data_IF_113657684756
#
_entry.id   IF_113657684756
#
_cell.length_a   1.000
_cell.length_b   1.000
_cell.length_c   1.000
_cell.angle_alpha   90.00
_cell.angle_beta   90.00
_cell.angle_gamma   90.00
#
_symmetry.space_group_name_H-M   'P 1'
#
loop_
_entity.id
_entity.type
_entity.pdbx_description
1 polymer ?
#
# COMPACT_ATOMS: atom_id res chain seq x y z
N UNK A 1 -34.53 -5.62 4.65
CA UNK A 1 -34.36 -5.46 3.22
C UNK A 1 -32.74 -4.67 3.07
N UNK A 2 -32.11 -3.95 4.06
CA UNK A 2 -30.68 -3.35 3.58
C UNK A 2 -29.73 -3.83 3.40
N UNK A 3 -29.49 -5.40 4.32
CA UNK A 3 -28.29 -5.94 4.65
C UNK A 3 -27.70 -6.87 3.54
N UNK A 4 -28.41 -7.35 2.36
CA UNK A 4 -28.20 -8.49 1.19
C UNK A 4 -26.92 -7.30 0.23
N UNK A 5 -26.94 -6.16 0.02
CA UNK A 5 -26.13 -5.37 -0.51
C UNK A 5 -24.75 -4.82 0.10
N UNK A 6 -25.02 -4.39 1.31
CA UNK A 6 -23.66 -4.49 2.11
C UNK A 6 -22.51 -5.60 1.95
N UNK A 7 -23.41 -7.17 2.19
CA UNK A 7 -22.62 -8.03 2.34
C UNK A 7 -22.13 -8.46 1.14
N UNK A 8 -22.64 -8.47 -0.22
CA UNK A 8 -22.16 -8.44 -1.15
C UNK A 8 -20.33 -8.04 -1.79
N UNK A 9 -21.12 -6.51 -1.17
CA UNK A 9 -19.68 -5.56 -1.35
C UNK A 9 -18.66 -5.48 -0.47
N UNK A 10 -18.72 -6.39 0.91
CA UNK A 10 -18.43 -6.53 2.22
C UNK A 10 -17.10 -7.88 1.82
N UNK A 11 -18.06 -8.72 1.02
CA UNK A 11 -17.44 -9.80 0.47
C UNK A 11 -16.37 -9.80 -0.97
N UNK A 12 -17.08 -9.14 -1.94
CA UNK A 12 -15.82 -9.00 -2.92
C UNK A 12 -14.63 -8.02 -2.42
N UNK A 13 -14.63 -7.34 -1.71
CA UNK A 13 -13.59 -6.14 -1.40
C UNK A 13 -12.64 -7.06 -0.27
N UNK A 14 -13.21 -7.95 0.29
CA UNK A 14 -12.04 -9.25 0.90
C UNK A 14 -11.66 -9.70 0.47
N UNK A 15 -12.20 -10.45 -0.98
CA UNK A 15 -11.64 -11.11 -1.74
C UNK A 15 -10.97 -11.13 -2.24
N UNK A 16 -10.76 -9.13 -3.06
CA UNK A 16 -9.90 -8.55 -3.89
C UNK A 16 -8.75 -8.21 -2.69
N UNK A 17 -8.48 -8.01 -1.52
CA UNK A 17 -7.63 -7.83 -0.92
C UNK A 17 -6.73 -9.29 -0.72
N UNK A 18 -7.27 -10.57 -1.07
CA UNK A 18 -6.33 -11.53 -1.10
C UNK A 18 -6.01 -11.96 -2.47
N UNK A 19 -6.57 -11.25 -3.37
CA UNK A 19 -6.16 -11.26 -4.41
C UNK A 19 -5.21 -10.60 -5.31
N UNK A 20 -5.41 -9.18 -4.73
CA UNK A 20 -3.97 -8.30 -4.54
C UNK A 20 -3.04 -8.80 -3.94
N UNK A 21 -2.84 -9.52 -2.65
CA UNK A 21 -1.51 -9.95 -2.16
C UNK A 21 -0.93 -11.13 -3.19
N UNK A 22 -1.93 -12.18 -3.90
CA UNK A 22 -1.39 -12.91 -4.89
C UNK A 22 -0.47 -12.69 -5.47
N UNK A 23 -1.22 -11.60 -6.46
CA UNK A 23 -0.60 -10.98 -7.81
C UNK A 23 0.97 -9.97 -7.12
N UNK A 24 0.38 -9.42 -6.10
CA UNK A 24 1.84 -8.14 -5.65
C UNK A 24 3.01 -9.24 -4.89
N UNK A 25 2.65 -9.96 -4.57
CA UNK A 25 4.05 -11.40 -4.24
C UNK A 25 4.36 -12.01 -5.26
N UNK A 26 3.89 -12.37 -6.45
CA UNK A 26 3.82 -12.72 -7.48
C UNK A 26 5.14 -11.71 -8.38
N UNK A 27 4.63 -10.84 -8.87
CA UNK A 27 5.17 -9.62 -9.01
C UNK A 27 6.48 -9.27 -8.50
N UNK A 28 6.49 -9.48 -7.08
CA UNK A 28 7.85 -8.72 -6.69
C UNK A 28 8.95 -10.33 -6.22
N UNK A 29 8.08 -11.23 -6.36
CA UNK A 29 9.40 -12.51 -6.82
C UNK A 29 10.07 -12.29 -8.14
N UNK A 30 9.07 -12.26 -9.13
CA UNK A 30 9.71 -12.50 -10.30
C UNK A 30 10.74 -11.17 -10.60
N UNK A 31 10.55 -9.91 -10.31
CA UNK A 31 11.40 -8.69 -10.03
C UNK A 31 12.74 -9.16 -9.13
N UNK A 32 12.86 -9.88 -8.16
CA UNK A 32 13.69 -10.37 -7.33
C UNK A 32 14.80 -11.22 -8.06
N UNK A 33 13.65 -12.43 -8.61
CA UNK A 33 14.76 -13.52 -9.45
C UNK A 33 15.38 -12.48 -10.93
N UNK A 34 14.55 -11.68 -11.44
CA UNK A 34 15.49 -11.15 -12.47
C UNK A 34 15.84 -9.59 -11.91
N UNK A 35 17.05 -10.16 -11.60
CA UNK A 35 18.57 -9.12 -10.49
C UNK A 35 18.46 -8.45 -12.02
N UNK A 36 18.63 -8.12 -13.30
CA UNK A 36 19.24 -7.22 -14.61
C UNK A 36 18.13 -6.34 -14.24
N UNK A 37 17.01 -6.29 -13.60
CA UNK A 37 16.12 -4.81 -13.63
C UNK A 37 16.37 -4.27 -12.52
N UNK A 38 16.73 -4.67 -11.51
CA UNK A 38 17.22 -3.52 -10.72
C UNK A 38 18.56 -2.63 -10.73
N UNK A 39 19.48 -2.84 -11.02
CA UNK A 39 19.96 -1.66 -11.73
C UNK A 39 19.89 -0.89 -13.31
N UNK A 40 18.93 -1.47 -14.06
CA UNK A 40 18.80 -0.83 -15.28
C UNK A 40 17.69 -0.37 -14.91
N UNK A 41 16.33 -0.37 -13.70
CA UNK A 41 14.99 0.19 -13.30
C UNK A 41 14.90 0.99 -11.65
N UNK A 42 16.16 1.39 -11.65
CA UNK A 42 16.07 2.46 -10.42
C UNK A 42 14.77 3.03 -9.70
N UNK A 43 14.37 3.85 -10.36
CA UNK A 43 13.17 4.58 -10.40
C UNK A 43 12.14 3.59 -10.18
N UNK A 44 11.96 2.68 -11.13
CA UNK A 44 11.07 1.93 -11.10
C UNK A 44 10.75 1.06 -9.32
N UNK A 45 12.02 0.89 -9.24
CA UNK A 45 12.14 0.33 -8.03
C UNK A 45 11.76 1.04 -6.43
N UNK A 46 12.47 2.51 -6.63
CA UNK A 46 11.44 2.95 -5.49
C UNK A 46 10.11 3.24 -5.65
N UNK A 47 9.60 3.72 -6.99
CA UNK A 47 8.00 4.06 -6.69
C UNK A 47 7.34 2.30 -6.75
N UNK A 48 7.99 1.47 -6.67
CA UNK A 48 7.54 -0.13 -6.58
C UNK A 48 7.22 -0.50 -4.98
N UNK A 49 8.78 0.06 -4.02
CA UNK A 49 9.12 -0.07 -2.36
C UNK A 49 7.77 1.11 -2.41
N UNK A 50 7.75 1.97 -2.74
CA UNK A 50 6.60 3.15 -1.93
C UNK A 50 4.85 2.58 -2.18
N UNK A 51 5.12 2.11 -3.05
CA UNK A 51 3.98 1.28 -3.49
C UNK A 51 3.35 0.21 -2.70
N UNK A 52 4.34 -0.27 -2.47
CA UNK A 52 4.30 -1.44 -1.23
C UNK A 52 3.69 -1.06 -0.10
N UNK A 53 4.74 0.03 0.56
CA UNK A 53 4.60 0.65 1.87
C UNK A 53 2.89 1.16 1.35
N UNK A 54 2.50 1.76 0.94
CA UNK A 54 1.25 2.45 0.89
C UNK A 54 0.01 0.93 0.52
N UNK A 55 0.40 -0.17 0.02
CA UNK A 55 -0.74 -1.14 0.01
C UNK A 55 -1.11 -1.28 0.90
N UNK A 56 0.18 -1.65 2.02
CA UNK A 56 -0.09 -2.22 3.81
C UNK A 56 -0.11 -1.25 4.58
N UNK A 57 -0.03 -0.26 4.46
CA UNK A 57 -1.31 1.08 5.07
C UNK A 57 -2.57 0.69 4.82
N UNK A 58 -3.01 0.32 3.55
CA UNK A 58 -4.52 0.93 2.69
C UNK A 58 -4.89 -0.35 3.63
N UNK A 59 -4.67 -1.45 3.36
CA UNK A 59 -4.76 -3.41 4.06
C UNK A 59 -4.87 -3.17 5.54
N UNK A 60 -3.71 -2.35 6.56
CA UNK A 60 -4.05 -2.29 8.03
C UNK A 60 -5.10 -1.30 8.19
N UNK A 61 -5.09 0.01 7.83
CA UNK A 61 -6.16 0.53 8.00
C UNK A 61 -7.79 0.04 7.78
N UNK A 62 -8.05 -0.70 6.53
CA UNK A 62 -9.46 -1.69 6.38
C UNK A 62 -9.19 -2.67 7.37
N UNK A 63 -8.27 -3.22 7.93
CA UNK A 63 -8.63 -4.53 9.08
C UNK A 63 -8.58 -3.85 10.45
N UNK A 64 -8.44 -2.37 10.34
CA UNK A 64 -8.97 -1.99 11.88
C UNK A 64 -10.46 -1.62 11.61
N UNK A 65 -11.18 -1.31 10.39
CA UNK A 65 -12.06 -0.47 10.23
C UNK A 65 -13.14 -2.43 10.11
N UNK A 66 -12.93 -3.09 10.12
CA UNK A 66 -13.59 -4.26 10.64
C UNK A 66 -14.26 -4.61 11.73
N UNK A 67 -13.89 -3.76 12.77
CA UNK A 67 -14.30 -3.50 14.12
C UNK A 67 -14.38 -4.80 14.68
N UNK A 68 -13.87 -6.21 14.25
CA UNK A 68 -13.37 -7.06 15.12
C UNK A 68 -12.39 -7.17 16.56
N UNK A 69 -12.50 -8.27 16.99
CA UNK A 69 -11.30 -8.27 18.07
C UNK A 69 -9.99 -8.38 17.51
N UNK A 70 -9.69 -8.87 16.77
CA UNK A 70 -8.47 -8.60 15.81
C UNK A 70 -8.01 -7.29 15.63
N UNK A 71 -8.93 -6.59 15.22
CA UNK A 71 -9.25 -4.76 15.04
C UNK A 71 -8.46 -4.53 16.15
N UNK A 72 -9.15 -4.79 17.61
CA UNK A 72 -8.85 -3.61 18.68
C UNK A 72 -7.47 -3.76 18.74
N UNK A 73 -7.24 -5.13 19.25
CA UNK A 73 -5.40 -5.97 19.11
C UNK A 73 -4.67 -4.68 18.39
N UNK A 74 -5.19 -4.85 16.96
CA UNK A 74 -4.05 -4.31 15.92
C UNK A 74 -4.01 -3.11 15.86
N UNK A 75 -4.75 -1.98 16.60
CA UNK A 75 -5.02 -0.62 17.10
C UNK A 75 -4.28 -0.50 17.94
N UNK A 76 -4.30 -1.00 19.32
CA UNK A 76 -3.66 -0.74 20.28
C UNK A 76 -1.88 -1.26 19.78
N UNK A 77 -1.42 -2.32 19.10
CA UNK A 77 -0.33 -2.72 18.98
C UNK A 77 0.75 -1.30 17.93
N UNK A 78 -0.71 -0.76 17.26
CA UNK A 78 -0.30 0.07 15.99
C UNK A 78 0.25 1.39 17.20
N UNK A 79 -0.66 1.84 18.05
CA UNK A 79 -0.64 3.10 18.46
C UNK A 79 0.29 2.94 19.55
N UNK A 80 1.35 1.88 19.92
CA UNK A 80 2.02 1.53 20.54
C UNK A 80 3.34 2.06 20.25
N UNK A 81 3.21 1.40 18.99
CA UNK A 81 4.67 1.90 18.35
C UNK A 81 4.26 3.26 17.74
N UNK A 82 3.41 3.41 17.10
CA UNK A 82 3.49 5.21 16.87
C UNK A 82 3.70 6.15 17.94
N UNK A 83 3.20 5.66 19.08
CA UNK A 83 3.79 6.71 20.69
C UNK A 83 5.65 6.41 20.40
N UNK A 84 5.77 5.32 20.56
CA UNK A 84 7.35 4.99 20.67
C UNK A 84 8.34 5.29 19.11
N UNK A 85 7.83 5.41 18.32
CA UNK A 85 8.72 6.43 16.99
C UNK A 85 8.31 7.63 17.15
N UNK A 86 7.18 8.00 17.59
CA UNK A 86 6.93 9.57 17.55
C UNK A 86 7.22 10.32 18.76
N UNK A 87 8.33 9.75 19.21
CA UNK A 87 8.34 10.51 20.92
C UNK A 87 8.67 12.03 21.13
N UNK A 88 9.33 12.05 19.75
CA UNK A 88 9.56 13.68 19.42
C UNK A 88 8.68 14.42 18.15
N UNK A 89 7.44 13.48 18.15
CA UNK A 89 6.35 14.19 17.05
C UNK A 89 4.89 13.84 17.69
N UNK A 90 4.94 13.26 19.24
CA UNK A 90 3.91 12.35 19.78
C UNK A 90 2.46 12.78 19.07
N UNK A 91 2.16 13.73 18.94
CA UNK A 91 0.84 14.92 18.10
C UNK A 91 0.12 14.30 17.15
N UNK A 92 0.59 13.72 16.11
CA UNK A 92 1.02 12.94 15.06
C UNK A 92 -0.33 11.45 15.49
N UNK A 93 0.46 10.59 16.03
CA UNK A 93 -0.17 9.24 16.93
C UNK A 93 -1.03 9.53 17.74
N UNK A 94 -0.61 10.49 18.49
CA UNK A 94 -2.15 10.89 19.23
C UNK A 94 -3.28 10.86 18.75
N UNK A 95 -3.33 12.44 17.45
CA UNK A 95 -4.14 12.41 16.65
C UNK A 95 -4.84 11.57 15.75
N UNK A 96 -4.04 10.39 15.24
CA UNK A 96 -4.24 9.40 14.46
C UNK A 96 -4.96 8.17 15.24
N UNK A 97 -4.72 7.79 16.37
CA UNK A 97 -5.03 6.62 17.74
C UNK A 97 -5.93 6.78 18.69
N UNK A 98 -6.65 8.40 18.79
CA UNK A 98 -6.90 8.81 20.09
C UNK A 98 -6.97 7.22 21.24
N UNK A 99 -6.31 7.63 22.14
CA UNK A 99 -6.22 6.56 23.36
C UNK A 99 -6.94 5.20 23.35
N UNK A 100 -5.86 4.96 22.33
CA UNK A 100 -5.46 3.45 21.68
C UNK A 100 -6.68 2.26 21.70
N UNK A 101 -8.38 3.18 21.64
CA UNK A 101 -9.74 2.37 21.63
C UNK A 101 -10.68 2.68 20.14
N UNK A 102 -11.14 1.60 20.42
CA UNK A 102 -11.80 1.69 18.80
C UNK A 102 -12.85 2.61 18.97
N UNK A 103 -12.86 3.85 18.96
CA UNK A 103 -13.81 4.73 19.32
C UNK A 103 -14.24 5.63 18.18
N UNK A 104 -15.14 6.40 18.04
CA UNK A 104 -15.74 7.12 16.71
C UNK A 104 -15.12 7.47 16.06
N UNK A 105 -14.50 8.33 16.26
CA UNK A 105 -13.60 10.02 16.26
C UNK A 105 -12.26 8.82 15.53
N UNK A 106 -12.00 7.82 15.84
CA UNK A 106 -10.70 7.11 15.61
C UNK A 106 -10.99 6.20 14.04
N UNK A 107 -12.40 5.77 14.29
CA UNK A 107 -12.66 5.59 13.06
C UNK A 107 -13.33 5.74 12.11
N UNK A 108 -13.31 6.90 12.32
CA UNK A 108 -13.84 8.45 11.56
C UNK A 108 -12.76 8.37 10.76
N UNK A 109 -11.89 9.31 11.31
CA UNK A 109 -10.47 9.18 10.51
C UNK A 109 -9.74 8.12 9.98
N UNK A 110 -9.73 6.99 10.26
CA UNK A 110 -8.52 5.82 10.00
C UNK A 110 -9.70 5.37 8.43
N UNK A 111 -11.13 5.82 8.35
CA UNK A 111 -12.20 5.59 7.17
C UNK A 111 -11.79 6.42 6.19
N UNK A 112 -11.36 7.86 6.68
CA UNK A 112 -11.21 8.78 5.39
C UNK A 112 -9.86 8.51 4.51
N UNK A 113 -8.75 8.22 5.50
CA UNK A 113 -7.06 7.40 5.15
C UNK A 113 -7.20 6.06 4.29
N UNK A 114 -8.17 5.28 4.74
CA UNK A 114 -8.40 4.10 3.74
C UNK A 114 -8.90 4.58 2.71
N UNK A 115 -9.96 5.69 2.28
CA UNK A 115 -10.69 6.05 1.47
C UNK A 115 -9.72 6.83 0.44
N UNK A 116 -9.02 7.78 0.89
CA UNK A 116 -8.04 8.33 0.09
C UNK A 116 -6.75 7.82 -0.50
N UNK A 117 -6.12 7.04 0.36
CA UNK A 117 -5.40 6.02 0.21
C UNK A 117 -5.03 5.41 -0.89
N UNK A 118 -6.19 4.32 -1.34
CA UNK A 118 -6.43 3.69 -2.99
C UNK A 118 -5.96 4.81 -4.10
N UNK A 119 -6.63 5.82 -4.04
CA UNK A 119 -6.36 6.91 -5.47
C UNK A 119 -5.01 7.56 -5.36
N UNK A 120 -4.57 7.53 -4.45
CA UNK A 120 -2.84 8.11 -4.14
C UNK A 120 -2.43 6.55 -4.75
N UNK A 121 -2.53 5.66 -4.52
CA UNK A 121 -1.73 4.18 -4.81
C UNK A 121 -2.05 4.28 -5.80
N UNK A 122 -3.01 4.50 -7.10
CA UNK A 122 -3.58 4.47 -8.43
C UNK A 122 -2.45 5.34 -9.23
N UNK A 123 -2.60 6.68 -8.44
CA UNK A 123 -1.49 7.67 -9.30
C UNK A 123 -0.31 6.93 -8.92
N UNK A 124 0.05 6.95 -8.41
CA UNK A 124 1.60 6.40 -8.17
C UNK A 124 2.01 5.13 -8.82
N UNK A 125 0.77 3.97 -9.19
CA UNK A 125 1.01 3.40 -10.14
C UNK A 125 1.03 3.46 -11.81
N UNK A 126 0.01 4.22 -11.81
CA UNK A 126 0.24 4.87 -13.42
C UNK A 126 2.03 5.60 -13.58
N UNK A 127 2.55 6.50 -12.37
CA UNK A 127 4.05 7.01 -12.50
C UNK A 127 5.11 5.78 -12.71
N UNK A 128 4.62 4.63 -11.61
CA UNK A 128 5.44 3.42 -11.66
C UNK A 128 5.55 2.39 -13.47
N UNK A 129 4.01 2.52 -14.18
CA UNK A 129 3.90 2.23 -15.30
C UNK A 129 5.12 3.29 -16.41
N UNK A 130 4.62 4.39 -16.21
CA UNK A 130 5.63 4.92 -17.13
C UNK A 130 6.92 5.01 -16.88
N UNK A 131 7.44 5.20 -15.70
CA UNK A 131 9.37 4.66 -15.33
C UNK A 131 9.80 3.17 -16.11
N UNK A 132 8.82 2.28 -15.88
CA UNK A 132 8.95 1.04 -16.64
C UNK A 132 9.19 1.44 -18.28
N UNK A 133 8.92 1.72 -18.95
CA UNK A 133 8.03 2.00 -20.39
C UNK A 133 9.24 3.02 -20.74
N UNK A 134 9.22 4.14 -20.03
CA UNK A 134 10.14 4.90 -20.58
C UNK A 134 11.58 4.88 -20.73
N UNK A 135 12.32 3.52 -19.46
CA UNK A 135 13.57 3.15 -19.02
C UNK A 135 13.45 2.21 -20.13
N UNK A 136 12.43 1.46 -20.54
CA UNK A 136 12.78 0.67 -21.70
C UNK A 136 13.25 0.79 -23.11
N UNK A 137 12.59 2.02 -23.32
CA UNK A 137 13.35 2.35 -24.75
C UNK A 137 14.51 3.08 -24.99
N UNK A 138 15.33 3.91 -23.80
CA UNK A 138 15.86 3.84 -23.70
C UNK A 138 17.25 2.77 -23.55
N UNK A 139 17.03 1.55 -22.77
CA UNK A 139 18.08 0.59 -22.76
C UNK A 139 18.08 0.19 -24.26
N UNK A 140 16.76 -0.13 -25.10
CA UNK A 140 16.82 -0.30 -26.25
C UNK A 140 17.59 0.20 -27.37
N UNK A 141 17.28 1.69 -27.38
CA UNK A 141 18.23 2.86 -28.23
C UNK A 141 19.70 2.34 -27.91
N UNK A 142 20.31 2.30 -26.43
CA UNK A 142 21.72 2.26 -26.27
C UNK A 142 22.01 0.73 -26.53
N UNK A 143 21.35 -0.22 -26.48
CA UNK A 143 21.53 -1.73 -27.32
C UNK A 143 21.87 -1.28 -29.00
N UNK A 144 21.19 -0.76 -29.44
CA UNK A 144 21.12 -0.58 -30.95
C UNK A 144 22.35 0.47 -31.13
N UNK A 145 22.68 1.27 -30.36
CA UNK A 145 24.16 2.44 -30.51
C UNK A 145 25.14 1.48 -30.39
N UNK A 146 25.19 0.46 -29.59
CA UNK A 146 26.37 -0.04 -29.17
C UNK A 146 26.78 -1.12 -29.89
N UNK A 147 25.52 -1.55 -30.80
CA UNK A 147 25.75 -2.79 -31.75
C UNK A 147 26.19 -2.33 -33.59
N UNK A 148 26.41 -0.64 -33.24
CA UNK A 148 26.34 -0.18 -34.85
C UNK A 148 28.23 0.30 -34.92
N UNK A 149 29.31 0.15 -34.28
CA UNK A 149 30.35 0.00 -34.42
C UNK A 149 31.05 -0.85 -34.09
#
# INVERSE_FOLDING_TARGET
>A
MGDLYNDDFYYYHERGVDFIFIFLYLHLFRKIFLKASYYLQQTAWKSGALMYLLIHGIIFFGLVLCCTHLSDITLKIAADIAQTLTFKYGKIGYWLFTDNTLNTDTLVRLMYIHYILPFVLVFISFSHLLDMHYNWKDSNLKKWLSVSF
#
